data_IF_724087335325
#
_entry.id   IF_724087335325
#
_cell.length_a   1.000
_cell.length_b   1.000
_cell.length_c   1.000
_cell.angle_alpha   90.00
_cell.angle_beta   90.00
_cell.angle_gamma   90.00
#
_symmetry.space_group_name_H-M   'P 1'
#
loop_
_entity.id
_entity.type
_entity.pdbx_description
1 polymer ?
#
# COMPACT_ATOMS: atom_id res chain seq x y z
N UNK A 1 19.68 19.75 3.23
CA UNK A 1 20.13 18.79 3.07
C UNK A 1 18.92 18.10 3.39
N UNK A 2 18.40 17.62 2.69
CA UNK A 2 17.00 16.45 3.06
C UNK A 2 17.69 14.93 3.29
N UNK A 3 18.11 15.16 4.61
CA UNK A 3 18.45 13.72 5.24
C UNK A 3 17.37 12.79 4.98
N UNK A 4 17.76 11.67 4.47
CA UNK A 4 16.77 10.69 4.05
C UNK A 4 15.18 10.76 4.89
N UNK A 5 14.29 11.02 4.16
CA UNK A 5 12.90 11.33 4.36
C UNK A 5 12.51 10.15 4.74
N UNK A 6 12.90 9.62 5.72
CA UNK A 6 11.94 8.34 6.44
C UNK A 6 11.15 9.68 7.21
N UNK A 7 9.79 9.83 7.10
CA UNK A 7 8.99 10.14 8.33
C UNK A 7 8.88 9.28 8.92
N UNK A 8 8.68 10.21 10.58
CA UNK A 8 8.02 9.47 11.35
C UNK A 8 6.95 8.36 10.58
N UNK A 9 6.60 7.59 10.92
CA UNK A 9 5.54 6.55 9.95
C UNK A 9 4.45 6.94 10.01
N UNK A 10 4.29 7.10 7.92
CA UNK A 10 3.17 7.75 7.70
C UNK A 10 1.94 7.57 8.19
N UNK A 11 2.09 7.12 9.00
CA UNK A 11 0.96 6.74 10.59
C UNK A 11 0.98 8.18 11.60
N UNK A 12 2.12 8.09 12.09
CA UNK A 12 2.23 9.59 12.80
C UNK A 12 2.21 11.13 12.19
N UNK A 13 1.90 10.87 10.75
CA UNK A 13 1.79 12.21 10.32
C UNK A 13 0.49 12.21 9.69
N UNK A 14 -0.05 11.16 9.41
CA UNK A 14 -1.87 10.92 9.10
C UNK A 14 -2.57 11.27 10.39
N UNK A 15 -1.64 10.89 11.46
CA UNK A 15 -2.21 11.35 13.25
C UNK A 15 -2.31 12.25 13.58
N UNK A 16 -1.31 13.82 12.83
CA UNK A 16 -1.40 14.71 13.37
C UNK A 16 -2.63 15.27 12.32
N UNK A 17 -3.05 15.27 11.21
CA UNK A 17 -3.93 15.93 10.10
C UNK A 17 -5.14 15.40 11.22
N UNK A 18 -5.47 14.69 11.94
CA UNK A 18 -6.46 14.71 12.55
C UNK A 18 -7.29 15.41 13.31
N UNK A 19 -5.96 16.22 13.57
CA UNK A 19 -6.68 17.61 14.53
C UNK A 19 -7.16 18.47 13.80
N UNK A 20 -7.28 18.41 12.97
CA UNK A 20 -8.44 19.37 12.09
C UNK A 20 -9.31 19.54 11.14
N UNK A 21 -10.21 18.61 10.91
CA UNK A 21 -11.54 18.39 10.64
C UNK A 21 -11.51 17.23 9.62
N UNK A 22 -12.42 16.37 9.53
CA UNK A 22 -13.72 15.91 8.87
C UNK A 22 -14.38 14.80 8.59
N UNK A 23 -15.61 14.55 8.39
CA UNK A 23 -15.93 13.42 8.17
C UNK A 23 -16.17 12.85 6.89
N UNK A 24 -14.84 12.70 6.08
CA UNK A 24 -14.77 12.12 5.05
C UNK A 24 -13.56 10.79 5.18
N UNK A 25 -13.73 9.59 4.71
CA UNK A 25 -12.78 8.80 4.36
C UNK A 25 -11.43 9.64 4.37
N UNK A 26 -11.04 9.44 5.32
CA UNK A 26 -9.20 10.57 5.50
C UNK A 26 -8.40 9.94 4.54
N UNK A 27 -7.74 10.49 4.08
CA UNK A 27 -6.91 10.18 2.93
C UNK A 27 -5.44 9.01 3.08
N UNK A 28 -5.69 8.97 4.82
CA UNK A 28 -4.43 7.94 5.40
C UNK A 28 -4.79 7.01 5.34
N UNK A 29 -6.10 6.27 5.03
CA UNK A 29 -6.82 5.05 4.71
C UNK A 29 -6.12 4.43 3.77
N UNK A 30 -6.40 4.96 2.54
CA UNK A 30 -5.36 4.12 1.51
C UNK A 30 -3.68 4.20 1.67
N UNK A 31 -3.25 5.08 2.24
CA UNK A 31 -2.02 5.32 2.47
C UNK A 31 -1.80 4.20 3.20
N UNK A 32 -2.33 3.81 4.30
CA UNK A 32 -2.45 2.61 5.72
C UNK A 32 -2.17 1.46 4.65
N UNK A 33 -3.28 1.04 3.42
CA UNK A 33 -3.35 0.44 2.32
C UNK A 33 -2.10 -0.40 1.68
N UNK A 34 -1.39 0.96 1.37
CA UNK A 34 -0.09 0.35 1.04
C UNK A 34 0.86 -0.09 2.17
N UNK A 35 0.85 0.30 3.09
CA UNK A 35 1.82 -0.37 4.31
C UNK A 35 1.23 -1.52 5.41
N UNK A 36 -0.04 -1.85 4.76
CA UNK A 36 -0.94 -2.97 5.55
C UNK A 36 -0.50 -3.18 6.96
N UNK A 37 -0.77 -1.98 7.41
CA UNK A 37 -0.69 -1.96 8.81
C UNK A 37 -1.28 -1.91 9.80
N UNK A 38 -1.11 -3.39 10.40
CA UNK A 38 -2.01 -3.41 11.84
C UNK A 38 -2.32 -2.75 12.80
N UNK A 39 -1.78 -1.77 12.54
CA UNK A 39 -1.87 -0.67 13.67
C UNK A 39 -2.89 0.10 13.05
N UNK A 40 -2.63 0.56 11.82
CA UNK A 40 -4.02 1.31 11.00
C UNK A 40 -5.46 0.60 11.00
N UNK A 41 -5.26 -0.65 11.27
CA UNK A 41 -6.47 -1.62 11.31
C UNK A 41 -6.97 -1.32 13.18
N UNK A 42 -5.84 -1.22 14.18
CA UNK A 42 -6.23 -0.94 15.28
C UNK A 42 -7.43 0.83 15.97
N UNK A 43 -6.31 1.66 14.80
CA UNK A 43 -6.48 3.28 14.89
C UNK A 43 -7.98 3.18 14.37
N UNK A 44 -8.11 2.43 12.98
CA UNK A 44 -9.55 2.36 12.09
C UNK A 44 -10.44 1.58 13.23
N UNK A 45 -10.61 0.91 14.00
CA UNK A 45 -11.63 0.46 14.92
C UNK A 45 -11.78 1.24 15.98
N UNK A 46 -10.84 2.04 16.15
CA UNK A 46 -11.01 3.31 17.30
C UNK A 46 -11.88 4.26 16.84
N UNK A 47 -11.73 4.50 16.05
CA UNK A 47 -12.10 6.06 14.87
C UNK A 47 -13.45 5.61 14.47
N UNK A 48 -13.41 4.73 13.83
CA UNK A 48 -14.68 4.56 12.72
C UNK A 48 -16.00 3.63 13.21
N UNK A 49 -16.91 4.16 13.35
CA UNK A 49 -17.96 3.60 13.80
C UNK A 49 -18.18 2.58 12.76
N UNK A 50 -17.98 1.36 13.43
CA UNK A 50 -18.24 0.48 12.66
C UNK A 50 -18.66 -0.23 11.63
N UNK A 51 -19.17 0.61 10.67
CA UNK A 51 -19.84 0.17 9.19
C UNK A 51 -19.18 0.59 7.91
N UNK A 52 -18.07 1.67 7.84
CA UNK A 52 -17.27 2.54 6.60
C UNK A 52 -16.81 0.87 5.58
N UNK A 53 -17.40 1.47 4.74
CA UNK A 53 -17.40 -0.02 3.25
C UNK A 53 -15.38 0.06 3.35
N UNK A 54 -14.87 0.97 3.75
CA UNK A 54 -13.24 1.19 3.78
C UNK A 54 -12.85 0.14 4.54
N UNK A 55 -13.51 0.24 5.94
CA UNK A 55 -12.88 -0.59 6.90
C UNK A 55 -13.19 -2.01 6.82
N UNK A 56 -13.98 -2.42 6.07
CA UNK A 56 -14.54 -4.18 6.09
C UNK A 56 -13.39 -4.33 4.60
N UNK A 57 -13.34 -3.48 3.57
CA UNK A 57 -12.59 -4.15 2.84
C UNK A 57 -10.65 -4.09 2.93
N UNK A 58 -10.61 -3.83 3.94
CA UNK A 58 -9.20 -3.41 4.99
C UNK A 58 -9.20 -4.87 5.39
N UNK A 59 -10.01 -5.08 6.18
CA UNK A 59 -10.00 -5.83 7.18
C UNK A 59 -10.24 -7.58 6.50
N UNK A 60 -10.43 -7.65 5.10
CA UNK A 60 -10.59 -8.46 4.28
C UNK A 60 -9.04 -8.62 3.31
N UNK A 61 -8.44 -8.02 2.92
CA UNK A 61 -7.56 -7.27 2.31
C UNK A 61 -6.68 -8.36 2.90
N UNK A 62 -6.24 -7.98 4.46
CA UNK A 62 -5.50 -8.28 5.27
C UNK A 62 -4.95 -9.97 5.79
N UNK A 63 -6.36 -10.74 5.91
CA UNK A 63 -6.38 -12.35 6.34
C UNK A 63 -6.07 -13.36 5.01
N UNK A 64 -6.34 -12.68 3.37
CA UNK A 64 -6.51 -14.22 2.90
C UNK A 64 -5.13 -14.20 2.21
N UNK A 65 -3.63 -13.79 2.57
CA UNK A 65 -2.84 -14.39 2.25
C UNK A 65 -2.10 -14.73 2.75
N UNK A 66 -2.64 -16.36 3.33
CA UNK A 66 -2.26 -17.49 3.84
C UNK A 66 -0.78 -18.18 3.50
N UNK A 67 -0.47 -18.05 2.38
CA UNK A 67 1.04 -18.27 1.62
C UNK A 67 1.92 -17.06 2.11
N UNK A 68 1.74 -15.59 2.09
CA UNK A 68 2.09 -14.85 2.41
C UNK A 68 2.69 -14.55 4.22
N UNK A 69 1.92 -15.25 4.90
CA UNK A 69 1.77 -15.17 6.73
C UNK A 69 2.17 -16.27 6.63
N UNK A 70 2.17 -17.00 6.11
CA UNK A 70 2.75 -18.43 6.82
C UNK A 70 4.28 -18.21 6.23
N UNK A 71 4.85 -17.86 4.85
CA UNK A 71 6.55 -17.42 4.84
C UNK A 71 7.29 -15.81 5.46
N UNK A 72 5.90 -15.01 5.53
CA UNK A 72 6.27 -13.91 5.71
C UNK A 72 5.34 -13.22 6.96
N UNK A 73 5.30 -13.53 8.07
CA UNK A 73 4.16 -13.26 8.95
C UNK A 73 5.50 -12.30 10.05
N UNK A 74 4.63 -11.45 11.11
CA UNK A 74 4.86 -10.37 11.29
C UNK A 74 6.12 -10.73 11.34
N UNK A 75 6.85 -9.76 10.67
CA UNK A 75 8.03 -9.47 9.75
C UNK A 75 8.52 -8.28 11.06
N UNK A 76 9.56 -8.88 11.98
CA UNK A 76 9.93 -8.03 13.34
C UNK A 76 11.85 -7.74 12.34
N UNK A 77 11.93 -8.57 11.58
CA UNK A 77 13.06 -8.62 10.39
C UNK A 77 12.77 -9.55 9.17
N UNK A 78 13.55 -9.17 8.03
CA UNK A 78 13.59 -10.35 6.72
C UNK A 78 14.68 -11.01 7.16
N UNK A 79 15.32 -11.89 6.44
CA UNK A 79 16.84 -12.58 7.03
C UNK A 79 17.13 -12.39 5.03
N UNK A 80 18.26 -12.13 5.21
CA UNK A 80 19.19 -11.91 3.79
C UNK A 80 19.13 -12.59 2.53
N UNK A 81 18.66 -14.36 3.57
CA UNK A 81 18.26 -15.33 2.54
C UNK A 81 17.18 -15.32 1.88
N UNK A 82 15.95 -14.94 2.89
CA UNK A 82 14.56 -14.91 1.94
C UNK A 82 14.48 -13.47 0.83
N UNK A 83 15.40 -12.33 1.51
CA UNK A 83 15.26 -11.29 0.15
C UNK A 83 15.84 -11.77 -0.81
N UNK A 84 17.03 -12.47 -0.39
CA UNK A 84 17.56 -13.30 -1.52
C UNK A 84 17.41 -13.96 -2.52
N UNK A 85 16.19 -14.83 -2.09
CA UNK A 85 14.70 -16.26 -2.62
C UNK A 85 13.81 -15.22 -3.25
N UNK A 86 13.73 -13.90 -2.82
CA UNK A 86 12.27 -13.01 -3.17
C UNK A 86 13.07 -12.37 -4.53
N UNK A 87 14.46 -11.53 -4.67
CA UNK A 87 15.08 -11.05 -5.69
C UNK A 87 15.05 -12.19 -6.96
N UNK A 88 15.31 -13.21 -6.26
CA UNK A 88 15.66 -14.24 -7.39
C UNK A 88 13.87 -14.73 -8.22
N UNK A 89 13.39 -14.89 -7.67
CA UNK A 89 11.92 -15.37 -8.33
C UNK A 89 11.19 -13.89 -8.82
N UNK A 90 11.57 -12.47 -8.07
CA UNK A 90 11.20 -11.10 -8.87
C UNK A 90 11.77 -11.31 -10.56
N UNK A 91 13.03 -11.28 -10.56
CA UNK A 91 13.50 -11.53 -11.52
C UNK A 91 13.39 -12.71 -12.92
N UNK A 92 12.65 -13.90 -11.92
CA UNK A 92 12.08 -14.70 -13.16
C UNK A 92 10.57 -14.40 -13.67
N UNK A 93 10.19 -13.20 -12.89
CA UNK A 93 9.15 -12.37 -13.69
C UNK A 93 7.86 -13.03 -12.93
N UNK A 94 7.82 -13.59 -11.72
CA UNK A 94 6.97 -13.63 -10.71
C UNK A 94 6.41 -12.72 -9.73
N UNK A 95 5.51 -11.93 -10.49
CA UNK A 95 4.54 -10.73 -9.98
C UNK A 95 4.33 -10.33 -9.02
N UNK A 96 4.16 -11.47 -7.81
CA UNK A 96 3.58 -11.17 -6.59
C UNK A 96 5.30 -11.00 -5.56
N UNK A 97 5.86 -12.04 -6.15
CA UNK A 97 7.06 -11.28 -5.48
C UNK A 97 7.71 -9.72 -5.81
N UNK A 98 8.01 -9.54 -6.99
CA UNK A 98 7.82 -8.09 -7.08
C UNK A 98 6.99 -7.36 -6.39
N UNK A 99 5.64 -7.55 -6.17
CA UNK A 99 4.96 -6.49 -5.24
C UNK A 99 5.31 -6.58 -3.95
N UNK A 100 5.95 -7.85 -3.81
CA UNK A 100 5.97 -7.96 -2.29
C UNK A 100 7.72 -7.44 -1.73
N UNK A 101 8.27 -6.86 -2.71
CA UNK A 101 9.15 -6.54 -2.31
C UNK A 101 9.26 -5.08 -2.59
N UNK A 102 8.09 -4.42 -2.98
CA UNK A 102 7.64 -3.27 -2.80
C UNK A 102 6.79 -2.79 -1.37
N UNK A 103 6.18 -4.00 -0.93
CA UNK A 103 5.25 -4.27 0.54
C UNK A 103 6.59 -4.49 1.92
N UNK A 104 7.59 -4.53 1.19
CA UNK A 104 8.92 -4.76 2.32
C UNK A 104 9.72 -3.25 2.43
N UNK A 105 9.49 -2.79 1.75
CA UNK A 105 10.18 -1.41 1.67
C UNK A 105 9.19 -0.45 2.46
N UNK A 106 7.78 -0.59 1.88
CA UNK A 106 6.77 -0.01 2.48
C UNK A 106 5.87 -0.20 4.39
N UNK A 107 6.75 -1.43 5.05
CA UNK A 107 6.76 -1.58 6.16
C UNK A 107 8.26 -1.48 6.62
N UNK A 108 9.37 -0.33 6.48
CA UNK A 108 10.36 -0.52 6.72
C UNK A 108 11.32 -2.20 6.48
N UNK A 109 10.54 -2.79 6.55
CA UNK A 109 11.77 -4.24 6.61
C UNK A 109 12.84 -4.11 5.88
N UNK A 110 13.85 -3.48 6.14
CA UNK A 110 15.13 -3.70 5.21
C UNK A 110 15.43 -3.99 3.40
N UNK A 111 14.18 -3.27 2.92
CA UNK A 111 14.64 -2.84 1.48
C UNK A 111 14.56 -1.04 1.23
N UNK A 112 15.21 -0.82 0.61
CA UNK A 112 15.66 0.41 -0.11
C UNK A 112 14.30 0.55 -0.93
N UNK A 113 14.03 2.51 -1.34
CA UNK A 113 12.78 3.11 -1.85
C UNK A 113 13.81 2.44 -3.38
N UNK A 114 14.99 2.30 -3.44
CA UNK A 114 15.94 2.51 -4.76
C UNK A 114 15.51 0.94 -5.43
N UNK A 115 15.50 0.29 -4.28
CA UNK A 115 15.56 -1.12 -4.69
C UNK A 115 14.18 -1.36 -4.93
N UNK A 116 13.13 -1.34 -4.37
CA UNK A 116 11.54 -1.53 -4.08
C UNK A 116 10.95 -0.54 -5.49
N UNK A 117 10.95 0.44 -5.72
CA UNK A 117 10.76 1.21 -6.72
C UNK A 117 10.08 0.45 -8.47
N UNK A 118 11.38 -0.13 -8.90
CA UNK A 118 11.19 -1.06 -10.03
C UNK A 118 10.61 -1.79 -9.75
N UNK A 119 10.02 -2.89 -8.66
CA UNK A 119 9.55 -3.85 -8.48
C UNK A 119 7.95 -3.42 -8.54
N UNK A 120 7.69 -2.18 -8.06
CA UNK A 120 6.54 -1.77 -8.24
C UNK A 120 6.08 -1.65 -9.53
N UNK A 121 6.53 -0.78 -10.10
CA UNK A 121 6.58 -0.37 -11.32
C UNK A 121 5.96 -1.65 -12.56
N UNK A 122 6.92 -3.04 -12.48
CA UNK A 122 7.00 -3.98 -13.16
C UNK A 122 5.91 -4.88 -12.56
N UNK A 123 5.34 -5.18 -11.28
CA UNK A 123 4.36 -5.72 -11.25
C UNK A 123 2.73 -5.10 -11.38
N UNK A 124 2.86 -3.75 -11.30
CA UNK A 124 1.74 -2.83 -11.78
C UNK A 124 1.56 -3.32 -13.19
N UNK A 125 2.71 -2.87 -13.91
CA UNK A 125 2.82 -2.91 -15.31
C UNK A 125 2.26 -4.72 -16.25
N UNK A 126 2.47 -5.79 -14.88
CA UNK A 126 1.97 -7.09 -15.07
C UNK A 126 0.88 -7.06 -15.07
N UNK A 127 -0.22 -5.88 -14.88
CA UNK A 127 -1.41 -6.16 -14.39
C UNK A 127 -1.79 -6.67 -13.03
N UNK A 128 -0.97 -6.53 -11.70
CA UNK A 128 -1.09 -6.76 -10.38
C UNK A 128 -1.90 -5.80 -9.80
N UNK A 129 -2.93 -6.46 -9.08
CA UNK A 129 -3.90 -5.50 -8.84
C UNK A 129 -3.68 -4.56 -8.07
N UNK A 130 -3.07 -4.80 -6.96
CA UNK A 130 -2.91 -4.30 -5.68
C UNK A 130 -1.89 -3.47 -5.79
N UNK A 131 -0.82 -3.55 -6.65
CA UNK A 131 0.48 -2.70 -7.82
C UNK A 131 0.18 -1.67 -8.26
N UNK A 132 -0.84 -1.99 -9.10
CA UNK A 132 -1.79 -0.75 -9.74
C UNK A 132 -2.78 0.13 -8.68
N UNK A 133 -3.22 -0.10 -8.10
CA UNK A 133 -4.00 0.88 -6.95
C UNK A 133 -2.42 1.37 -5.87
N UNK A 134 -1.31 1.04 -5.78
CA UNK A 134 -0.35 1.07 -4.91
C UNK A 134 0.20 2.48 -5.84
N UNK A 135 0.70 1.84 -6.89
CA UNK A 135 1.51 3.02 -7.54
C UNK A 135 0.10 4.36 -7.92
N UNK A 136 -1.19 3.63 -8.08
CA UNK A 136 -2.04 4.98 -8.36
C UNK A 136 -2.23 5.93 -7.03
N UNK A 137 -2.04 5.29 -6.09
CA UNK A 137 -2.05 6.19 -5.16
C UNK A 137 -0.83 7.02 -4.34
N UNK A 138 0.45 6.29 -4.77
CA UNK A 138 1.43 7.46 -5.14
C UNK A 138 1.34 8.52 -6.10
N UNK A 139 0.62 8.14 -7.16
CA UNK A 139 0.82 9.59 -8.19
C UNK A 139 -0.59 10.51 -7.55
N UNK A 140 -1.36 9.75 -6.75
CA UNK A 140 -2.50 10.53 -6.34
C UNK A 140 -1.88 11.39 -5.11
N UNK A 141 -1.51 11.35 -4.46
CA UNK A 141 -0.80 12.15 -3.19
C UNK A 141 0.64 12.46 -3.28
N UNK A 142 1.16 12.14 -4.56
CA UNK A 142 2.46 12.69 -4.91
C UNK A 142 3.56 12.50 -3.60
N UNK A 143 3.63 10.71 -3.38
CA UNK A 143 4.55 10.51 -2.83
C UNK A 143 5.52 9.56 -3.86
N UNK A 144 6.43 9.75 -3.50
CA UNK A 144 7.74 9.47 -4.27
C UNK A 144 7.87 9.76 -5.55
N UNK A 145 6.95 10.31 -6.15
CA UNK A 145 6.65 10.56 -7.60
C UNK A 145 5.67 11.83 -7.54
N UNK A 146 6.18 12.86 -8.75
CA UNK A 146 5.48 13.83 -8.70
C UNK A 146 3.70 14.23 -8.54
N UNK A 147 2.34 14.88 -8.08
CA UNK A 147 1.51 14.34 -8.15
C UNK A 147 0.66 14.57 -9.64
N UNK A 148 0.49 13.18 -10.15
CA UNK A 148 -0.18 12.99 -11.24
C UNK A 148 -1.92 12.82 -11.37
N UNK A 149 -2.98 13.52 -11.24
CA UNK A 149 -4.04 12.82 -10.58
C UNK A 149 -5.16 12.07 -11.88
N UNK A 150 -4.43 12.39 -13.03
CA UNK A 150 -5.20 12.22 -14.53
C UNK A 150 -4.40 10.50 -14.42
N UNK A 151 -3.40 10.29 -14.25
CA UNK A 151 -2.01 9.14 -13.94
C UNK A 151 -2.57 7.98 -13.06
N UNK A 152 -2.68 8.79 -11.55
CA UNK A 152 -3.34 8.19 -9.95
C UNK A 152 -4.61 7.54 -11.00
N UNK A 153 -5.54 8.00 -11.22
CA UNK A 153 -7.01 7.65 -11.86
C UNK A 153 -7.11 6.17 -12.59
N UNK A 154 -5.93 6.68 -13.84
CA UNK A 154 -5.99 5.46 -14.87
C UNK A 154 -5.84 4.44 -13.87
N UNK A 155 -4.59 4.47 -13.13
CA UNK A 155 -3.82 3.24 -12.47
C UNK A 155 -5.39 2.55 -11.86
N UNK A 156 -5.85 3.52 -10.28
CA UNK A 156 -6.73 2.95 -9.61
C UNK A 156 -7.64 2.30 -10.31
N UNK A 157 -8.42 3.07 -11.70
CA UNK A 157 -9.71 2.13 -12.72
C UNK A 157 -8.89 1.25 -12.71
N UNK A 158 -8.09 1.22 -13.30
CA UNK A 158 -6.87 -0.53 -13.93
C UNK A 158 -7.37 -1.40 -12.86
N UNK A 159 -7.02 -0.84 -11.69
CA UNK A 159 -6.54 -2.05 -10.07
C UNK A 159 -8.41 -2.64 -9.78
N UNK A 160 -9.26 -1.13 -9.88
CA UNK A 160 -10.67 -1.71 -9.77
C UNK A 160 -11.35 -2.76 -10.86
N UNK A 161 -11.13 -2.83 -11.79
CA UNK A 161 -11.11 -3.65 -13.51
C UNK A 161 -10.51 -4.58 -13.10
N UNK A 162 -9.78 -4.83 -12.45
CA UNK A 162 -8.62 -6.19 -12.33
C UNK A 162 -9.24 -7.00 -10.99
N UNK A 163 -10.19 -6.64 -10.23
CA UNK A 163 -11.37 -7.17 -9.05
C UNK A 163 -10.83 -6.29 -7.54
N UNK A 164 -9.86 -5.19 -7.87
CA UNK A 164 -9.54 -5.12 -6.54
C UNK A 164 -10.61 -4.10 -5.80
N UNK A 165 -11.67 -4.43 -4.90
CA UNK A 165 -12.44 -3.68 -4.27
C UNK A 165 -12.30 -2.66 -3.48
N UNK A 166 -10.95 -2.36 -2.75
CA UNK A 166 -10.83 -1.01 -2.41
C UNK A 166 -10.21 -0.27 -3.10
N UNK A 167 -10.12 -0.46 -4.59
CA UNK A 167 -10.21 0.34 -5.65
C UNK A 167 -11.00 0.93 -6.05
N UNK A 168 -12.27 -0.12 -6.31
CA UNK A 168 -14.05 0.43 -6.32
C UNK A 168 -14.78 1.28 -5.42
N UNK A 169 -13.77 0.78 -4.31
CA UNK A 169 -14.28 1.80 -2.98
C UNK A 169 -13.76 2.95 -2.85
N UNK A 170 -12.35 3.37 -3.35
CA UNK A 170 -11.73 4.54 -3.73
C UNK A 170 -12.63 5.35 -5.04
N UNK A 171 -12.89 4.97 -6.00
CA UNK A 171 -12.93 5.69 -7.17
C UNK A 171 -14.59 6.36 -6.72
N UNK A 172 -15.64 5.23 -5.94
CA UNK A 172 -16.86 5.72 -5.30
C UNK A 172 -17.12 7.49 -4.66
N UNK A 173 -15.55 6.84 -3.58
CA UNK A 173 -15.84 8.18 -3.13
C UNK A 173 -15.26 9.25 -3.39
N UNK A 174 -14.36 9.55 -4.45
CA UNK A 174 -13.54 10.20 -5.22
C UNK A 174 -14.49 11.14 -5.97
N UNK A 175 -15.48 10.21 -6.48
CA UNK A 175 -16.39 10.84 -7.57
C UNK A 175 -17.88 11.88 -6.90
N UNK A 176 -17.69 12.13 -5.54
CA UNK A 176 -18.81 12.58 -5.08
C UNK A 176 -18.15 13.79 -4.48
#
# INVERSE_FOLDING_TARGET
MAQDGHPPSQFEQGMREISSHSNQPSNWLFIAALQDHQQATHYLKKIAREASPIHKELLAVNPDNRLFINIYGPITKVAKNDLNALRKKGNQGDIEAQYLMWKLYANDKGVSKAEAWPWLKQAAGNHHPRANFSLGLLYYYGYIVPEEKKRAYELILKSSELGFNLATVFLKEYEK
#
